data_IF_626253829113
#
_entry.id   IF_626253829113
#
_cell.length_a   1.000
_cell.length_b   1.000
_cell.length_c   1.000
_cell.angle_alpha   90.00
_cell.angle_beta   90.00
_cell.angle_gamma   90.00
#
_symmetry.space_group_name_H-M   'P 1'
#
loop_
_entity.id
_entity.type
_entity.pdbx_description
1 polymer ?
#
# COMPACT_ATOMS: atom_id res chain seq x y z
N UNK A 1 -9.96 -7.41 -1.45
CA UNK A 1 -10.27 -6.13 -0.47
C UNK A 1 -11.37 -5.96 -1.00
N UNK A 2 -11.66 -4.56 -1.85
CA UNK A 2 -12.73 -4.13 -2.30
C UNK A 2 -13.85 -4.50 -2.28
N UNK A 3 -13.92 -5.91 -3.27
CA UNK A 3 -15.25 -6.80 -3.04
C UNK A 3 -15.79 -6.71 -1.61
N UNK A 4 -14.97 -7.64 -0.44
CA UNK A 4 -15.32 -7.61 0.97
C UNK A 4 -16.31 -6.30 1.41
N UNK A 5 -15.50 -4.90 0.70
CA UNK A 5 -16.36 -3.38 1.39
C UNK A 5 -17.22 -3.25 -0.06
N UNK A 6 -17.94 -4.35 -0.82
CA UNK A 6 -18.80 -3.45 -1.32
C UNK A 6 -18.39 -2.91 -2.84
N UNK A 7 -16.87 -2.44 -2.76
CA UNK A 7 -16.45 -1.21 -3.93
C UNK A 7 -16.39 -2.03 -4.81
N UNK A 8 -17.08 -1.60 -5.95
CA UNK A 8 -16.77 -1.81 -7.52
C UNK A 8 -16.03 -1.23 -8.09
N UNK A 9 -14.70 -0.17 -7.72
CA UNK A 9 -13.67 0.10 -8.49
C UNK A 9 -12.42 0.32 -7.31
N UNK A 10 -11.34 0.15 -7.83
CA UNK A 10 -10.61 0.16 -7.16
C UNK A 10 -9.41 1.53 -7.97
N UNK A 11 -9.29 2.56 -6.83
CA UNK A 11 -8.63 3.81 -6.78
C UNK A 11 -7.15 3.19 -6.59
N UNK A 12 -6.14 3.50 -7.96
CA UNK A 12 -4.44 3.69 -7.09
C UNK A 12 -4.37 5.37 -7.65
N UNK A 13 -3.64 5.81 -6.08
CA UNK A 13 -3.01 7.10 -6.82
C UNK A 13 -1.19 6.97 -6.27
N UNK A 14 -0.66 7.65 -7.02
CA UNK A 14 1.05 8.05 -7.26
C UNK A 14 1.09 9.08 -6.04
N UNK A 15 1.46 8.26 -4.82
CA UNK A 15 2.23 9.70 -3.92
C UNK A 15 3.99 10.01 -4.02
N UNK A 16 4.84 9.40 -4.19
CA UNK A 16 6.03 9.68 -5.06
C UNK A 16 6.12 9.25 -6.21
N UNK A 17 6.75 9.91 -6.98
CA UNK A 17 7.42 10.84 -6.75
C UNK A 17 5.84 12.22 -6.64
N UNK A 18 6.37 12.99 -6.22
CA UNK A 18 5.52 14.48 -5.92
C UNK A 18 4.94 15.11 -7.33
N UNK A 19 3.30 14.97 -7.66
CA UNK A 19 2.38 15.05 -8.75
C UNK A 19 2.83 16.24 -9.64
N UNK A 20 2.94 17.49 -8.39
CA UNK A 20 3.26 18.70 -8.78
C UNK A 20 4.74 19.36 -9.33
N UNK A 21 5.83 18.37 -9.08
CA UNK A 21 7.09 18.58 -9.42
C UNK A 21 7.50 18.01 -9.70
N UNK A 22 6.66 16.50 -10.48
CA UNK A 22 7.13 15.75 -11.58
C UNK A 22 6.12 15.39 -12.89
N UNK A 23 5.08 14.82 -12.40
CA UNK A 23 4.10 14.65 -13.54
C UNK A 23 3.50 15.66 -14.36
N UNK A 24 3.36 16.81 -13.87
CA UNK A 24 2.28 17.97 -14.01
C UNK A 24 2.51 18.32 -14.87
N UNK A 25 4.11 18.94 -14.39
CA UNK A 25 5.09 20.17 -15.23
C UNK A 25 5.16 19.36 -17.02
N UNK A 26 5.83 18.42 -16.75
CA UNK A 26 6.40 17.12 -17.74
C UNK A 26 5.14 16.36 -18.40
N UNK A 27 4.85 16.03 -18.09
CA UNK A 27 3.27 15.08 -18.62
C UNK A 27 2.10 15.92 -18.65
N UNK A 28 1.79 16.78 -18.34
CA UNK A 28 0.39 17.37 -17.96
C UNK A 28 -0.65 16.16 -17.39
N UNK A 29 -0.37 15.39 -16.63
CA UNK A 29 -1.01 14.07 -15.53
C UNK A 29 -1.24 14.11 -14.17
N UNK A 30 -2.56 13.70 -14.06
CA UNK A 30 -1.63 13.39 -12.25
C UNK A 30 -2.01 12.02 -12.10
N UNK A 31 -0.97 11.66 -11.84
CA UNK A 31 -0.71 9.97 -11.72
C UNK A 31 -1.60 9.67 -10.60
N UNK A 32 -3.32 8.98 -10.80
CA UNK A 32 -3.93 8.39 -10.83
C UNK A 32 -5.23 7.98 -11.48
N UNK A 33 -5.51 6.65 -10.99
CA UNK A 33 -6.48 5.85 -11.91
C UNK A 33 -7.65 4.72 -11.24
N UNK A 34 -8.47 4.30 -12.05
CA UNK A 34 -9.85 3.94 -11.41
C UNK A 34 -9.47 2.59 -12.40
N UNK A 35 -9.78 1.86 -11.62
CA UNK A 35 -9.93 0.06 -12.36
C UNK A 35 -11.17 -0.11 -11.40
N UNK A 36 -12.03 -1.07 -12.65
CA UNK A 36 -13.15 -1.81 -12.49
C UNK A 36 -12.42 -3.08 -11.48
N UNK A 37 -13.03 -3.80 -10.40
CA UNK A 37 -13.23 -5.17 -9.86
C UNK A 37 -13.30 -6.29 -10.42
N UNK A 38 -13.47 -5.71 -11.93
CA UNK A 38 -13.64 -6.66 -13.17
C UNK A 38 -12.54 -6.72 -14.08
N UNK A 39 -11.70 -5.90 -13.93
CA UNK A 39 -10.27 -5.59 -14.57
C UNK A 39 -9.47 -6.64 -14.47
N UNK A 40 -9.15 -7.17 -15.85
CA UNK A 40 -8.10 -8.29 -15.70
C UNK A 40 -6.62 -7.53 -15.90
N UNK A 41 -5.86 -8.71 -15.71
CA UNK A 41 -4.42 -8.12 -16.06
C UNK A 41 -3.99 -7.35 -16.46
N UNK A 42 -4.38 -7.62 -17.85
CA UNK A 42 -3.92 -6.50 -19.26
C UNK A 42 -4.58 -5.30 -19.05
N UNK A 43 -5.95 -5.07 -18.47
CA UNK A 43 -6.25 -3.40 -18.07
C UNK A 43 -5.16 -2.77 -16.89
N UNK A 44 -5.32 -4.07 -16.07
CA UNK A 44 -3.78 -3.25 -14.97
C UNK A 44 -2.65 -2.62 -15.99
N UNK A 45 -2.06 -3.47 -16.65
CA UNK A 45 -0.49 -3.27 -16.89
C UNK A 45 -0.98 -2.34 -18.11
N UNK A 46 -1.61 -2.16 -18.48
CA UNK A 46 -2.05 -1.30 -19.44
C UNK A 46 -2.22 0.18 -19.20
N UNK A 47 -2.70 0.18 -17.98
CA UNK A 47 -3.39 1.62 -17.18
C UNK A 47 -1.91 2.29 -16.42
N UNK A 48 -0.97 1.12 -15.22
CA UNK A 48 0.06 1.68 -14.95
C UNK A 48 1.42 1.43 -16.06
N UNK A 49 1.13 1.10 -16.75
CA UNK A 49 2.28 0.92 -18.06
C UNK A 49 2.06 1.81 -19.30
N UNK A 50 1.32 2.94 -19.03
CA UNK A 50 0.91 3.69 -19.87
C UNK A 50 2.01 4.98 -20.05
N UNK A 51 3.12 5.04 -21.42
CA UNK A 51 3.99 5.96 -21.59
C UNK A 51 3.28 7.36 -22.10
N UNK A 52 2.97 8.59 -21.44
CA UNK A 52 2.57 9.23 -22.24
C UNK A 52 3.69 10.27 -23.16
N UNK A 53 3.23 10.29 -24.59
CA UNK A 53 4.14 11.08 -25.80
C UNK A 53 5.08 10.17 -25.71
N UNK A 54 4.71 8.27 -25.34
CA UNK A 54 6.09 7.51 -25.54
C UNK A 54 7.26 7.49 -24.40
N UNK A 55 6.91 8.24 -23.43
CA UNK A 55 8.32 8.69 -22.53
C UNK A 55 7.85 7.38 -21.52
N UNK A 56 8.82 6.23 -21.17
CA UNK A 56 8.43 5.44 -20.64
C UNK A 56 8.47 5.92 -18.70
N UNK A 57 9.25 7.00 -18.25
CA UNK A 57 9.36 7.99 -17.59
C UNK A 57 8.06 8.23 -17.04
N UNK A 58 7.10 8.80 -17.73
CA UNK A 58 5.69 9.14 -17.17
C UNK A 58 5.11 8.05 -17.06
N UNK A 59 5.11 6.34 -17.09
CA UNK A 59 4.70 5.28 -16.54
C UNK A 59 4.59 5.34 -15.23
N UNK A 60 3.81 5.37 -14.98
CA UNK A 60 3.40 4.81 -13.59
C UNK A 60 4.02 3.63 -12.87
N UNK A 61 4.61 2.27 -13.72
CA UNK A 61 5.12 0.99 -13.48
C UNK A 61 6.62 1.55 -13.20
N UNK A 62 7.05 2.27 -13.92
CA UNK A 62 8.58 2.82 -13.82
C UNK A 62 9.08 4.05 -12.65
N UNK A 63 8.18 5.16 -12.67
CA UNK A 63 8.34 6.34 -12.09
C UNK A 63 7.60 6.14 -10.92
N UNK A 64 6.88 5.52 -10.44
CA UNK A 64 6.15 5.35 -8.90
C UNK A 64 7.29 4.70 -7.82
N UNK A 65 7.57 5.80 -6.82
CA UNK A 65 8.63 5.33 -5.48
C UNK A 65 7.11 4.60 -4.70
N UNK A 66 6.33 5.52 -4.23
CA UNK A 66 5.33 5.47 -3.30
C UNK A 66 3.61 5.59 -4.26
N UNK A 67 3.10 4.29 -3.74
CA UNK A 67 1.69 4.66 -3.82
C UNK A 67 0.24 4.03 -3.03
N UNK A 68 -1.14 5.05 -3.04
CA UNK A 68 -1.69 4.15 -1.96
C UNK A 68 -2.60 3.72 -2.95
N UNK A 69 -3.32 2.48 -2.55
CA UNK A 69 -4.50 1.87 -3.27
C UNK A 69 -5.88 1.68 -2.20
N UNK A 70 -7.06 1.81 -2.79
CA UNK A 70 -7.96 2.12 -1.97
C UNK A 70 -9.45 2.05 -2.73
N UNK A 71 -10.64 1.63 -2.05
CA UNK A 71 -11.64 2.17 -3.06
C UNK A 71 -12.89 3.09 -2.48
N UNK A 72 -13.95 3.18 -3.01
CA UNK A 72 -14.81 4.52 -3.13
C UNK A 72 -15.30 4.53 -1.68
N UNK A 73 -15.11 3.15 -0.82
CA UNK A 73 -15.67 3.25 0.58
C UNK A 73 -15.26 3.68 1.72
N UNK A 74 -13.54 3.79 1.48
CA UNK A 74 -12.39 4.04 2.58
C UNK A 74 -12.48 3.31 3.15
N UNK A 75 -12.82 2.03 3.39
CA UNK A 75 -12.32 1.53 4.84
C UNK A 75 -11.44 0.28 4.90
N UNK A 76 -10.54 0.29 3.61
CA UNK A 76 -9.56 -0.28 3.21
C UNK A 76 -8.08 0.08 2.58
N UNK A 77 -7.25 -0.09 2.41
CA UNK A 77 -6.43 0.50 1.56
C UNK A 77 -5.05 -0.66 2.10
N UNK A 78 -4.35 0.00 0.87
CA UNK A 78 -2.90 -0.65 0.66
C UNK A 78 -2.17 0.33 0.31
N UNK A 79 -0.84 1.21 0.95
CA UNK A 79 -0.01 1.57 0.93
C UNK A 79 1.12 0.87 0.49
N UNK A 80 1.96 1.42 -0.08
CA UNK A 80 3.00 0.65 -1.09
C UNK A 80 4.19 1.27 -1.58
N UNK A 81 5.56 1.15 -1.13
CA UNK A 81 6.39 1.39 -0.87
C UNK A 81 7.74 0.84 -1.86
N UNK A 82 8.33 1.04 -3.03
CA UNK A 82 9.58 0.42 -3.62
C UNK A 82 11.15 0.38 -2.83
N UNK A 83 11.10 0.93 -2.41
CA UNK A 83 12.08 1.15 -1.60
C UNK A 83 11.94 1.33 0.26
N UNK A 84 11.63 0.63 1.45
CA UNK A 84 12.51 -0.32 0.87
C UNK A 84 11.69 -2.09 0.46
N UNK A 85 10.88 -1.63 -0.66
CA UNK A 85 9.45 -3.22 -1.42
C UNK A 85 8.52 -3.50 0.07
N UNK A 86 8.56 -2.87 0.66
CA UNK A 86 6.72 -2.37 1.63
C UNK A 86 5.75 -2.72 1.12
N UNK A 87 4.80 -3.71 1.23
CA UNK A 87 3.38 -2.68 1.15
C UNK A 87 2.66 -3.43 2.63
N UNK A 88 1.66 -2.25 3.42
CA UNK A 88 0.76 -2.07 4.26
C UNK A 88 -0.27 -2.38 3.82
N UNK A 89 -1.43 -3.45 4.14
CA UNK A 89 -2.54 -3.47 3.97
C UNK A 89 -3.64 -3.61 5.34
N UNK A 90 -4.79 -3.00 5.33
CA UNK A 90 -5.63 -2.69 6.25
C UNK A 90 -6.39 -2.63 5.69
N UNK A 91 -8.19 -2.59 6.73
CA UNK A 91 -9.11 -2.89 6.35
C UNK A 91 -9.77 -4.55 6.04
N UNK A 92 -9.21 -5.27 6.61
CA UNK A 92 -9.27 -6.70 6.57
C UNK A 92 -11.15 -6.67 7.42
N UNK A 93 -11.97 -7.32 6.58
CA UNK A 93 -13.58 -7.74 7.57
C UNK A 93 -13.73 -7.98 8.90
N UNK A 94 -12.79 -9.10 8.84
CA UNK A 94 -12.05 -9.93 10.32
C UNK A 94 -11.03 -10.80 9.96
N UNK A 95 -10.70 -11.44 11.23
CA UNK A 95 -10.14 -12.12 11.25
C UNK A 95 -9.94 -13.65 10.62
N UNK A 96 -10.67 -14.26 10.35
CA UNK A 96 -10.95 -15.07 9.41
C UNK A 96 -10.11 -14.70 7.73
N UNK A 97 -11.15 -13.89 7.17
CA UNK A 97 -10.74 -12.91 6.13
C UNK A 97 -9.21 -12.64 6.29
N UNK A 98 -9.13 -12.02 7.10
CA UNK A 98 -6.88 -11.92 7.44
C UNK A 98 -5.95 -13.13 6.85
N UNK A 99 -6.73 -14.74 7.48
CA UNK A 99 -6.19 -15.31 8.09
C UNK A 99 -6.51 -15.80 6.45
N UNK A 100 -7.32 -15.96 5.51
CA UNK A 100 -7.34 -16.94 4.51
C UNK A 100 -6.64 -16.03 2.99
N UNK A 101 -6.58 -14.56 3.54
CA UNK A 101 -5.78 -13.76 2.38
C UNK A 101 -4.24 -14.24 2.39
N UNK A 102 -3.41 -14.32 3.79
CA UNK A 102 -2.24 -14.61 4.42
C UNK A 102 -1.60 -16.13 3.44
N UNK A 103 -3.09 -17.02 3.87
CA UNK A 103 -3.18 -18.36 3.19
C UNK A 103 -2.77 -18.32 1.45
N UNK A 104 -3.76 -17.44 0.91
CA UNK A 104 -3.48 -17.35 -0.42
C UNK A 104 -2.17 -16.87 -1.01
N UNK A 105 -1.73 -15.68 -0.47
CA UNK A 105 -0.62 -14.44 -0.39
C UNK A 105 0.83 -14.67 0.33
N UNK A 106 1.29 -15.68 1.13
CA UNK A 106 1.80 -15.74 2.03
C UNK A 106 1.78 -14.82 3.28
N UNK A 107 2.19 -15.28 4.42
CA UNK A 107 2.21 -14.95 5.42
C UNK A 107 2.91 -13.25 5.85
N UNK A 108 1.58 -12.24 5.66
CA UNK A 108 2.08 -10.84 6.28
C UNK A 108 2.19 -10.75 7.80
N UNK A 109 3.15 -9.82 7.71
CA UNK A 109 4.31 -9.49 9.08
C UNK A 109 2.72 -8.37 9.81
N UNK A 110 3.02 -8.21 10.94
CA UNK A 110 2.66 -7.15 11.55
C UNK A 110 3.92 -6.24 11.66
N UNK A 111 3.88 -4.96 11.36
CA UNK A 111 4.78 -3.84 11.76
C UNK A 111 6.23 -4.23 12.73
N UNK A 112 6.25 -4.72 13.86
CA UNK A 112 6.97 -5.30 14.65
C UNK A 112 7.66 -6.23 14.08
N UNK A 113 7.05 -7.73 13.78
CA UNK A 113 7.70 -8.59 12.95
C UNK A 113 8.35 -8.21 11.84
N UNK A 114 7.83 -6.96 11.30
CA UNK A 114 8.42 -6.39 9.78
C UNK A 114 9.76 -5.99 10.14
N UNK A 115 9.67 -4.99 10.98
CA UNK A 115 11.19 -4.15 11.59
C UNK A 115 12.21 -5.21 12.08
N UNK A 116 11.66 -6.32 12.51
CA UNK A 116 12.66 -7.05 13.22
C UNK A 116 13.33 -8.00 12.17
N UNK A 117 12.62 -8.36 11.28
CA UNK A 117 13.00 -9.30 9.94
C UNK A 117 13.38 -9.26 8.96
N UNK A 118 12.34 -8.68 8.22
CA UNK A 118 12.62 -8.02 6.86
C UNK A 118 12.93 -7.51 6.49
N UNK A 119 13.05 -6.38 7.17
CA UNK A 119 13.02 -4.72 6.82
C UNK A 119 14.31 -4.55 6.81
N UNK A 120 15.38 -5.25 7.97
CA UNK A 120 16.94 -4.91 7.98
C UNK A 120 17.05 -5.49 6.58
N UNK A 121 16.91 -6.54 6.01
CA UNK A 121 17.39 -7.18 4.47
C UNK A 121 17.54 -5.86 3.12
N UNK A 122 16.08 -5.05 3.58
CA UNK A 122 16.34 -3.74 2.32
C UNK A 122 17.51 -2.76 2.69
N UNK A 123 17.89 -2.96 3.59
CA UNK A 123 18.94 -1.64 4.19
C UNK A 123 20.78 -2.53 4.00
N UNK A 124 20.57 -3.64 3.27
CA UNK A 124 21.85 -4.55 3.00
C UNK A 124 22.39 -4.64 4.22
N UNK A 125 21.26 -5.49 5.25
CA UNK A 125 21.47 -5.50 6.75
C UNK A 125 21.88 -4.98 7.27
N UNK A 126 21.63 -3.58 7.42
CA UNK A 126 21.96 -2.71 8.43
C UNK A 126 20.51 -2.17 9.16
N UNK A 127 20.92 -1.34 10.55
CA UNK A 127 19.65 -1.15 11.03
C UNK A 127 18.08 -0.43 10.27
N UNK A 128 17.32 -0.63 10.34
CA UNK A 128 15.98 0.40 9.93
C UNK A 128 16.70 1.75 10.60
N UNK A 129 16.56 2.78 9.23
CA UNK A 129 16.57 4.31 10.12
C UNK A 129 15.31 4.47 11.26
N UNK A 130 15.81 5.11 12.39
CA UNK A 130 15.16 4.87 13.62
C UNK A 130 13.76 6.06 13.31
N UNK A 131 13.64 6.89 12.01
CA UNK A 131 13.02 7.77 12.38
C UNK A 131 11.82 7.01 11.28
N UNK A 132 11.92 6.26 10.29
CA UNK A 132 11.30 4.85 10.03
C UNK A 132 10.89 4.29 10.31
N UNK A 133 11.60 3.30 11.40
CA UNK A 133 10.64 2.75 12.35
C UNK A 133 9.58 2.88 13.03
N UNK A 134 10.27 4.57 13.60
CA UNK A 134 8.78 5.19 14.23
C UNK A 134 7.86 5.55 13.49
N UNK A 135 7.86 5.76 12.92
CA UNK A 135 6.39 6.32 11.38
C UNK A 135 5.91 5.03 11.30
N UNK A 136 6.47 4.22 10.72
CA UNK A 136 6.00 2.81 10.44
C UNK A 136 5.03 2.44 11.84
N UNK A 137 5.70 2.35 13.13
CA UNK A 137 5.29 1.84 14.78
C UNK A 137 3.79 2.73 14.91
N UNK A 138 3.98 4.27 14.22
CA UNK A 138 2.76 5.09 15.18
C UNK A 138 1.90 5.17 14.34
N UNK A 139 1.81 4.78 12.73
CA UNK A 139 1.02 4.79 11.43
C UNK A 139 0.58 3.07 11.52
N UNK A 140 0.96 2.26 11.72
CA UNK A 140 0.69 0.69 11.36
C UNK A 140 0.48 -0.04 12.61
N UNK A 141 1.48 0.18 14.23
CA UNK A 141 1.66 -0.57 14.74
C UNK A 141 0.26 -1.21 15.58
N UNK A 142 0.63 -2.06 16.30
CA UNK A 142 -0.76 -2.62 16.68
C UNK A 142 -1.11 -1.93 18.23
N UNK A 143 -1.63 -1.49 18.21
CA UNK A 143 -2.42 -0.49 19.25
C UNK A 143 -2.60 -1.75 20.29
N UNK A 144 -1.87 -1.68 21.36
CA UNK A 144 -2.43 -3.04 22.06
C UNK A 144 -3.59 -2.38 22.45
N UNK A 145 -4.91 -2.65 22.42
CA UNK A 145 -5.71 -2.81 23.07
C UNK A 145 -5.64 -2.78 25.00
N UNK A 146 -5.71 -1.55 25.18
CA UNK A 146 -5.85 -1.90 26.78
C UNK A 146 -6.70 -2.44 27.16
N UNK A 147 -6.04 -3.87 28.19
CA UNK A 147 -7.07 -4.55 28.91
C UNK A 147 -7.76 -3.62 29.65
N UNK A 148 -9.40 -3.47 29.58
CA UNK A 148 -10.01 -3.25 30.59
C UNK A 148 -10.14 -4.47 31.63
N UNK A 149 -9.24 -3.79 32.48
CA UNK A 149 -9.07 -4.89 33.98
C UNK A 149 -10.28 -4.46 34.58
N UNK A 150 -10.71 -5.43 34.94
CA UNK A 150 -12.15 -5.27 35.58
C UNK A 150 -12.55 -4.53 37.03
N UNK A 151 -13.34 -4.00 37.08
CA UNK A 151 -14.03 -3.53 38.33
C UNK A 151 -15.18 -3.74 38.74
N UNK A 152 -14.97 -5.17 39.26
CA UNK A 152 -16.20 -6.13 40.38
C UNK A 152 -16.44 -5.07 41.52
N UNK A 153 -17.79 -4.40 41.51
CA UNK A 153 -18.21 -3.71 42.61
C UNK A 153 -19.94 -3.68 42.18
#
# INVERSE_FOLDING_TARGET
MARWHGDTQVELLVLEPDSDAFYLPEYRIHPAMSLSVEAGADDYWGAIGFEPGGDVMGSISISANVIAVTGPSGRWGCWGERDPEVAVFQGFPNAAARKDWCAQFGPFLDASGALESYLPLSFAGRAVPVEYAATLTANYGTSEGTPQDGGLG
#
